data_IF_671046225316
#
_entry.id   IF_671046225316
#
_cell.length_a   1.000
_cell.length_b   1.000
_cell.length_c   1.000
_cell.angle_alpha   90.00
_cell.angle_beta   90.00
_cell.angle_gamma   90.00
#
_symmetry.space_group_name_H-M   'P 1'
#
loop_
_entity.id
_entity.type
_entity.pdbx_description
1 polymer ?
#
# COMPACT_ATOMS: atom_id res chain seq x y z
N UNK A 1 27.20 1.61 2.26
CA UNK A 1 25.85 3.30 2.02
C UNK A 1 25.54 3.25 3.62
N UNK A 2 24.67 4.01 3.74
CA UNK A 2 24.24 4.17 4.94
C UNK A 2 22.92 3.23 5.07
N UNK A 3 23.28 2.64 7.23
CA UNK A 3 21.89 1.75 7.30
C UNK A 3 20.77 2.23 8.00
N UNK A 4 20.32 3.38 7.53
CA UNK A 4 18.99 3.86 8.47
C UNK A 4 18.31 2.62 9.17
N UNK A 5 17.53 3.20 9.90
CA UNK A 5 16.51 1.97 10.29
C UNK A 5 15.17 2.33 10.09
N UNK A 6 15.09 3.93 9.48
CA UNK A 6 13.62 4.16 8.29
C UNK A 6 13.71 4.55 6.87
N UNK A 7 13.45 3.89 6.44
CA UNK A 7 12.83 4.25 4.82
C UNK A 7 12.16 5.22 4.72
N UNK A 8 12.22 6.18 3.76
CA UNK A 8 11.14 6.58 2.95
C UNK A 8 10.82 6.43 1.39
N UNK A 9 9.41 6.26 1.31
CA UNK A 9 9.22 5.56 -0.25
C UNK A 9 8.30 6.86 -0.67
N UNK A 10 8.90 7.40 -1.72
CA UNK A 10 8.17 8.63 -1.64
C UNK A 10 8.38 8.46 -3.96
N UNK A 11 7.41 8.51 -4.90
CA UNK A 11 7.61 9.08 -5.92
C UNK A 11 8.04 10.02 -6.53
N UNK A 12 8.21 10.04 -7.39
CA UNK A 12 8.64 11.55 -8.49
C UNK A 12 7.99 12.70 -8.48
N UNK A 13 6.64 12.45 -8.64
CA UNK A 13 5.60 13.32 -8.95
C UNK A 13 5.04 13.31 -7.71
N UNK A 14 5.75 13.12 -6.27
CA UNK A 14 5.28 13.49 -5.09
C UNK A 14 6.33 14.34 -4.37
N UNK A 15 6.00 15.82 -3.72
CA UNK A 15 7.47 16.03 -2.65
C UNK A 15 6.99 16.39 -1.28
N UNK A 16 8.20 16.29 -0.18
CA UNK A 16 7.62 16.71 1.02
C UNK A 16 7.16 17.93 1.09
N UNK A 17 6.00 18.18 1.96
CA UNK A 17 5.26 19.75 1.70
C UNK A 17 5.48 20.10 3.48
N UNK A 18 5.32 19.48 4.56
CA UNK A 18 5.58 19.63 5.93
C UNK A 18 7.26 19.10 6.30
N UNK A 19 7.89 20.29 6.85
CA UNK A 19 9.16 19.62 7.38
C UNK A 19 9.32 19.58 8.61
N UNK A 20 7.79 19.27 8.99
CA UNK A 20 7.68 18.20 10.58
C UNK A 20 7.34 16.31 10.70
N UNK A 21 7.08 16.49 9.34
CA UNK A 21 6.76 14.50 9.03
C UNK A 21 7.78 14.04 9.53
N UNK A 22 9.08 13.98 9.35
CA UNK A 22 9.68 12.88 9.55
C UNK A 22 9.75 12.84 11.36
N UNK A 23 9.51 13.99 12.31
CA UNK A 23 9.35 14.18 13.83
C UNK A 23 7.89 13.24 14.44
N UNK A 24 6.78 13.56 13.39
CA UNK A 24 5.38 13.07 13.97
C UNK A 24 5.64 11.44 13.36
N UNK A 25 6.07 10.79 12.21
CA UNK A 25 6.79 9.50 11.65
C UNK A 25 8.03 9.18 13.76
N UNK A 26 8.74 9.74 13.28
CA UNK A 26 9.74 9.26 14.88
C UNK A 26 8.70 9.17 15.93
N UNK A 27 7.22 9.91 16.19
CA UNK A 27 6.33 10.18 17.25
C UNK A 27 5.74 7.97 17.50
N UNK A 28 5.57 7.65 16.38
CA UNK A 28 4.55 6.44 16.02
C UNK A 28 5.98 5.21 16.53
N UNK A 29 7.09 5.48 15.54
CA UNK A 29 8.21 4.49 15.67
C UNK A 29 9.19 3.94 16.80
N UNK A 30 9.04 5.35 17.72
CA UNK A 30 9.83 5.29 18.77
C UNK A 30 8.98 5.03 20.30
N UNK A 31 7.43 5.13 20.04
CA UNK A 31 6.53 4.71 21.46
C UNK A 31 7.17 3.33 21.69
N UNK A 32 7.48 2.85 23.03
CA UNK A 32 8.56 2.11 23.63
C UNK A 32 7.84 0.76 23.25
N UNK A 33 6.10 0.71 23.57
CA UNK A 33 5.34 -0.55 23.29
C UNK A 33 5.10 -0.70 22.20
N UNK A 34 4.19 -0.33 21.44
CA UNK A 34 3.48 -0.45 20.50
C UNK A 34 4.47 0.33 19.17
N UNK A 35 5.54 1.05 19.73
CA UNK A 35 6.01 1.22 18.25
C UNK A 35 6.70 0.40 17.85
N UNK A 36 7.48 -0.60 18.37
CA UNK A 36 7.80 -2.01 17.94
C UNK A 36 7.45 -3.40 17.17
N UNK A 37 5.96 -2.95 17.26
CA UNK A 37 5.39 -3.52 16.21
C UNK A 37 4.51 -2.53 15.02
N UNK A 38 5.24 -1.44 14.61
CA UNK A 38 4.90 -0.71 13.59
C UNK A 38 5.74 -1.02 12.50
N UNK A 39 5.17 -1.53 11.57
CA UNK A 39 5.93 -1.64 10.22
C UNK A 39 6.37 -0.48 8.98
N UNK A 40 4.60 0.27 9.17
CA UNK A 40 5.33 1.40 8.68
C UNK A 40 4.01 2.39 8.79
N UNK A 41 4.84 3.80 8.62
CA UNK A 41 3.50 5.36 8.95
C UNK A 41 3.17 5.95 7.87
N UNK A 42 1.93 5.76 7.20
CA UNK A 42 0.98 5.86 6.36
C UNK A 42 1.07 7.18 6.16
N UNK A 43 1.05 8.12 5.48
CA UNK A 43 0.68 9.49 4.84
C UNK A 43 -0.49 9.65 3.77
N UNK A 44 -1.65 10.82 4.06
CA UNK A 44 -2.27 10.62 2.79
C UNK A 44 -1.70 11.16 1.36
N UNK A 45 -2.10 10.49 0.10
CA UNK A 45 -1.92 11.38 -0.92
C UNK A 45 -2.44 12.58 -1.08
N UNK A 46 -2.22 13.76 -0.98
CA UNK A 46 -2.73 14.86 -1.38
C UNK A 46 -1.98 15.73 -2.93
N UNK A 47 -3.48 16.01 -3.59
CA UNK A 47 -2.91 16.44 -4.80
C UNK A 47 -2.95 17.93 -5.49
N UNK A 48 -2.05 18.22 -6.19
CA UNK A 48 -1.97 19.83 -6.53
C UNK A 48 -2.61 20.09 -8.02
N UNK A 49 -3.03 20.82 -8.22
CA UNK A 49 -3.81 21.53 -10.40
C UNK A 49 -5.13 20.92 -10.00
N UNK A 50 -6.09 20.29 -9.09
CA UNK A 50 -7.02 19.73 -9.35
C UNK A 50 -7.72 21.19 -9.80
N UNK A 51 -8.77 21.02 -10.58
CA UNK A 51 -9.76 22.39 -11.50
C UNK A 51 -10.76 22.22 -10.31
N UNK A 52 -11.69 23.14 -10.73
CA UNK A 52 -12.94 23.63 -9.89
C UNK A 52 -14.00 22.36 -9.64
N UNK A 53 -14.17 21.78 -10.45
CA UNK A 53 -14.67 20.54 -10.82
C UNK A 53 -14.70 19.25 -10.32
N UNK A 54 -13.36 19.09 -10.47
CA UNK A 54 -12.20 17.97 -10.20
C UNK A 54 -13.45 16.86 -11.57
N UNK A 55 -12.76 17.39 -12.81
CA UNK A 55 -13.53 16.42 -13.69
C UNK A 55 -13.06 14.97 -13.81
N UNK A 56 -12.10 14.43 -13.26
CA UNK A 56 -11.63 13.29 -13.53
C UNK A 56 -11.90 12.71 -11.78
N UNK A 57 -12.33 13.17 -10.43
CA UNK A 57 -12.42 12.77 -9.58
C UNK A 57 -11.08 12.21 -9.12
N UNK A 58 -9.80 13.07 -9.24
CA UNK A 58 -8.44 13.06 -8.96
C UNK A 58 -8.17 13.17 -7.73
N UNK A 59 -9.15 13.85 -6.30
CA UNK A 59 -8.50 13.99 -5.69
C UNK A 59 -8.55 12.59 -4.37
N UNK A 60 -9.44 11.26 -5.04
CA UNK A 60 -9.43 9.86 -4.87
C UNK A 60 -9.18 9.75 -3.01
N UNK A 61 -10.54 10.77 -2.62
CA UNK A 61 -10.45 11.02 -1.05
C UNK A 61 -10.33 9.75 -0.55
N UNK A 62 -11.61 9.18 -1.58
CA UNK A 62 -11.90 7.10 -0.45
C UNK A 62 -10.99 6.46 -0.35
N UNK A 63 -9.82 6.76 -1.11
CA UNK A 63 -8.81 5.29 -1.16
C UNK A 63 -7.39 6.02 -0.22
N UNK A 64 -7.25 7.33 -0.46
CA UNK A 64 -6.36 7.60 0.06
C UNK A 64 -6.00 8.59 1.74
N UNK A 65 -7.72 8.84 1.87
CA UNK A 65 -8.13 9.25 3.40
C UNK A 65 -9.27 8.65 4.04
N UNK A 66 -9.84 8.60 3.20
CA UNK A 66 -11.51 7.68 3.64
C UNK A 66 -11.20 6.45 4.48
N UNK A 67 -10.95 5.66 3.53
CA UNK A 67 -11.07 4.12 3.98
C UNK A 67 -9.63 4.09 4.58
N UNK A 68 -8.06 4.41 4.73
CA UNK A 68 -7.29 4.43 5.66
C UNK A 68 -7.72 4.98 7.02
N UNK A 69 -8.39 5.50 6.95
CA UNK A 69 -8.62 6.21 8.79
C UNK A 69 -9.60 5.19 9.11
N UNK A 70 -10.72 4.51 8.25
CA UNK A 70 -10.73 3.36 8.72
C UNK A 70 -10.21 1.97 8.67
N UNK A 71 -9.58 1.81 8.55
CA UNK A 71 -8.65 1.10 8.64
C UNK A 71 -7.60 1.26 10.04
N UNK A 72 -6.91 2.28 9.77
CA UNK A 72 -6.44 2.52 11.13
C UNK A 72 -6.95 1.78 12.97
N UNK A 73 -8.31 2.26 12.53
CA UNK A 73 -9.16 2.09 13.93
C UNK A 73 -8.91 0.13 13.75
N UNK A 74 -8.30 -0.11 13.25
CA UNK A 74 -8.22 -1.95 13.24
C UNK A 74 -6.89 -2.20 13.50
N UNK A 75 -6.25 -2.52 12.58
CA UNK A 75 -4.68 -2.92 12.86
C UNK A 75 -3.57 -1.88 11.92
N UNK A 76 -4.06 -0.46 10.99
CA UNK A 76 -3.51 0.15 10.55
C UNK A 76 -4.22 -0.04 8.67
N UNK A 77 -3.63 1.14 8.40
CA UNK A 77 -3.62 0.73 7.08
C UNK A 77 -3.18 0.16 6.21
N UNK A 78 -3.15 -0.13 4.97
CA UNK A 78 -2.27 -0.30 3.34
C UNK A 78 -1.41 0.60 3.34
N UNK A 79 -0.22 0.31 2.69
CA UNK A 79 0.74 0.99 1.78
C UNK A 79 0.41 1.10 0.21
N UNK A 80 0.21 2.61 0.55
CA UNK A 80 -0.28 3.21 -0.48
C UNK A 80 0.76 3.83 -1.77
N UNK A 81 2.11 2.99 -1.85
CA UNK A 81 3.12 3.18 -2.34
C UNK A 81 3.82 4.81 -2.53
N UNK A 82 3.63 5.60 -1.75
CA UNK A 82 4.28 7.01 -1.41
C UNK A 82 3.74 7.24 -0.42
N UNK A 83 4.69 8.41 0.07
CA UNK A 83 4.70 9.13 1.30
C UNK A 83 4.79 8.34 2.63
N UNK A 84 5.20 7.23 2.58
CA UNK A 84 5.09 6.25 3.80
C UNK A 84 7.20 5.98 4.09
N UNK A 85 6.50 6.19 5.62
CA UNK A 85 7.80 5.64 6.38
C UNK A 85 7.69 4.42 6.77
N UNK A 86 8.71 3.42 6.26
CA UNK A 86 9.04 1.89 6.73
C UNK A 86 10.08 1.92 7.82
N UNK A 87 9.84 0.97 8.93
CA UNK A 87 10.71 0.41 10.02
C UNK A 87 11.86 -0.43 8.55
N UNK A 88 13.26 -0.07 8.87
CA UNK A 88 13.77 -1.09 7.63
C UNK A 88 13.50 -2.72 8.13
N UNK A 89 13.47 -2.86 9.37
CA UNK A 89 13.63 -4.37 10.16
C UNK A 89 12.06 -4.84 10.01
N UNK A 90 10.95 -4.32 9.37
CA UNK A 90 9.82 -4.80 9.12
C UNK A 90 10.15 -5.80 7.83
N UNK A 91 10.45 -5.22 7.00
CA UNK A 91 10.85 -5.58 5.48
C UNK A 91 11.60 -7.08 5.71
N UNK A 92 12.32 -7.43 6.65
CA UNK A 92 13.61 -8.84 6.85
C UNK A 92 12.11 -9.79 7.58
N UNK A 93 11.26 -9.51 7.13
CA UNK A 93 10.33 -10.81 7.63
C UNK A 93 9.32 -10.13 8.94
N UNK A 94 8.92 -11.38 9.69
CA UNK A 94 7.82 -11.24 10.54
C UNK A 94 8.58 -10.45 12.16
N UNK A 95 7.45 -9.83 12.85
CA UNK A 95 7.80 -9.32 14.26
C UNK A 95 8.69 -10.47 14.61
N UNK A 96 7.84 -11.50 14.98
CA UNK A 96 8.17 -12.25 16.03
C UNK A 96 9.60 -13.61 15.06
N UNK A 97 9.95 -13.18 13.91
CA UNK A 97 11.25 -14.11 13.27
C UNK A 97 12.08 -13.51 13.75
N UNK A 98 13.41 -14.57 13.70
CA UNK A 98 15.15 -13.89 14.24
C UNK A 98 15.25 -13.32 12.72
N UNK A 99 16.09 -12.73 12.93
CA UNK A 99 17.17 -11.82 12.32
C UNK A 99 18.22 -12.55 11.09
N UNK A 100 17.55 -12.69 10.13
CA UNK A 100 18.40 -13.89 9.65
C UNK A 100 19.25 -12.85 8.31
N UNK A 101 20.19 -12.72 8.62
CA UNK A 101 21.59 -11.79 7.34
C UNK A 101 22.83 -12.82 7.53
N UNK A 102 22.31 -12.53 6.29
CA UNK A 102 23.76 -13.57 5.29
C UNK A 102 24.84 -12.67 5.51
N UNK A 103 25.34 -11.76 5.67
CA UNK A 103 26.16 -10.69 6.21
C UNK A 103 25.73 -9.71 7.39
N UNK A 104 26.72 -9.45 8.31
CA UNK A 104 26.51 -8.87 9.66
C UNK A 104 26.19 -7.56 9.15
N UNK A 105 26.76 -6.95 7.87
CA UNK A 105 26.77 -5.55 7.28
C UNK A 105 25.45 -5.59 6.64
N UNK A 106 24.68 -6.90 6.14
CA UNK A 106 23.32 -6.46 5.77
C UNK A 106 22.63 -6.69 6.86
N UNK A 107 22.88 -7.26 8.27
CA UNK A 107 21.25 -6.77 9.14
C UNK A 107 20.99 -5.53 9.49
N UNK A 108 19.49 -5.24 9.47
CA UNK A 108 18.87 -4.15 9.52
C UNK A 108 19.33 -3.02 10.22
N UNK A 109 19.74 -4.14 11.95
CA UNK A 109 20.03 -3.08 12.72
C UNK A 109 21.90 -2.92 12.89
N UNK A 110 22.49 -3.36 11.75
CA UNK A 110 23.91 -2.83 11.88
C UNK A 110 24.17 -1.58 11.77
N UNK A 111 25.03 -0.85 12.86
CA UNK A 111 25.16 0.35 12.69
C UNK A 111 26.80 0.60 12.01
N UNK A 112 26.16 1.33 11.20
CA UNK A 112 27.58 1.33 9.95
C UNK A 112 28.89 2.42 10.43
N UNK A 113 29.91 1.66 10.43
CA UNK A 113 31.07 2.05 11.00
C UNK A 113 32.11 2.50 9.99
N UNK A 114 32.08 1.90 8.86
CA UNK A 114 33.02 2.17 7.48
C UNK A 114 32.57 3.80 6.54
N UNK A 115 33.66 4.18 6.12
CA UNK A 115 33.05 5.17 5.39
C UNK A 115 32.68 4.87 4.00
N UNK A 116 31.64 5.88 4.08
CA UNK A 116 30.68 5.09 2.72
C UNK A 116 30.94 5.37 1.08
N UNK A 117 32.35 6.06 1.52
CA UNK A 117 33.55 6.21 0.37
C UNK A 117 34.37 4.75 -0.22
N UNK A 118 34.79 3.81 1.20
CA UNK A 118 35.85 2.52 1.16
C UNK A 118 35.13 1.85 -0.13
N UNK A 119 36.60 1.36 -0.72
CA UNK A 119 36.40 0.41 -0.85
C UNK A 119 35.41 -0.78 -1.15
N UNK A 120 35.62 -1.08 0.15
CA UNK A 120 34.84 -2.58 0.65
C UNK A 120 33.11 -1.86 0.59
N UNK A 121 32.98 -0.81 0.93
CA UNK A 121 31.42 -0.71 1.12
C UNK A 121 31.09 -0.21 -0.44
N UNK A 122 31.37 0.04 -1.27
CA UNK A 122 31.45 0.36 -3.01
C UNK A 122 31.47 -1.37 -3.45
N UNK A 123 32.26 -1.73 -2.91
CA UNK A 123 32.17 -3.50 -3.38
C UNK A 123 31.05 -4.04 -3.08
N UNK A 124 30.35 -4.14 -1.83
CA UNK A 124 29.24 -4.71 -1.52
C UNK A 124 28.08 -4.00 -1.86
N UNK A 125 27.93 -2.92 -1.82
CA UNK A 125 26.90 -2.13 -2.82
C UNK A 125 26.58 -2.66 -4.56
N UNK A 126 28.06 -3.00 -5.10
CA UNK A 126 27.98 -3.32 -6.48
C UNK A 126 27.51 -4.79 -6.37
N UNK A 127 28.15 -5.75 -5.69
CA UNK A 127 27.64 -6.70 -5.07
C UNK A 127 26.00 -7.19 -5.33
N UNK A 128 25.86 -6.25 -4.08
CA UNK A 128 24.09 -6.39 -3.69
C UNK A 128 22.89 -5.85 -4.73
N UNK A 129 23.41 -4.85 -6.10
CA UNK A 129 22.93 -3.99 -6.85
C UNK A 129 23.25 -5.73 -8.35
N UNK A 130 23.79 -6.37 -8.12
CA UNK A 130 23.69 -7.54 -9.43
C UNK A 130 22.57 -7.95 -9.51
N UNK A 131 22.49 -8.02 -11.02
CA UNK A 131 21.23 -8.87 -11.83
C UNK A 131 20.45 -10.01 -10.98
N UNK A 132 21.66 -10.64 -10.08
CA UNK A 132 21.52 -12.26 -9.93
C UNK A 132 21.42 -12.23 -8.54
N UNK A 133 21.69 -11.06 -8.15
CA UNK A 133 22.09 -11.06 -6.24
C UNK A 133 20.33 -12.16 -5.81
N UNK A 134 19.14 -11.42 -6.50
CA UNK A 134 17.91 -12.43 -5.90
C UNK A 134 17.61 -13.89 -6.20
N UNK A 135 18.75 -14.37 -7.10
CA UNK A 135 18.50 -15.47 -7.67
C UNK A 135 18.14 -16.58 -6.58
N UNK A 136 17.32 -17.04 -6.19
CA UNK A 136 17.21 -18.34 -5.39
C UNK A 136 17.40 -17.95 -4.12
N UNK A 137 16.98 -16.51 -4.01
CA UNK A 137 16.91 -16.42 -2.52
C UNK A 137 15.63 -15.67 -1.94
N UNK A 138 15.15 -15.21 -0.66
CA UNK A 138 14.14 -15.17 -0.30
C UNK A 138 13.55 -13.93 -0.54
N UNK A 139 14.37 -13.03 -1.20
CA UNK A 139 13.88 -11.45 -1.52
C UNK A 139 12.89 -11.50 -2.54
N UNK A 140 11.80 -10.03 -2.43
CA UNK A 140 10.52 -10.96 -3.13
C UNK A 140 9.51 -11.80 -2.73
N UNK A 141 9.34 -12.59 -2.66
CA UNK A 141 8.68 -13.48 -1.49
C UNK A 141 8.67 -13.87 -0.21
N UNK A 142 9.61 -12.63 1.03
CA UNK A 142 9.72 -13.02 2.19
C UNK A 142 10.56 -11.95 2.51
N UNK A 143 11.39 -11.14 1.94
CA UNK A 143 12.55 -10.31 2.45
C UNK A 143 12.09 -9.33 1.39
N UNK A 144 11.60 -7.95 1.63
CA UNK A 144 11.65 -6.74 1.09
C UNK A 144 10.51 -6.89 0.48
N UNK A 145 9.85 -5.77 -0.50
CA UNK A 145 8.87 -5.27 -1.20
C UNK A 145 8.19 -6.90 -1.80
N UNK A 146 7.06 -7.31 -1.84
CA UNK A 146 6.42 -8.35 -2.41
C UNK A 146 6.58 -8.46 -4.02
N UNK A 147 6.44 -9.51 -5.09
CA UNK A 147 6.65 -9.59 -6.12
C UNK A 147 5.12 -10.97 -6.43
N UNK A 148 4.79 -10.38 -7.07
CA UNK A 148 3.39 -11.04 -7.95
C UNK A 148 2.39 -10.12 -8.05
N UNK A 149 2.12 -8.82 -8.09
CA UNK A 149 1.07 -8.00 -8.28
C UNK A 149 1.59 -6.75 -8.82
N UNK A 150 0.67 -6.62 -9.37
CA UNK A 150 0.89 -5.18 -10.19
C UNK A 150 0.49 -3.80 -9.08
N UNK A 151 0.22 -4.23 -8.00
CA UNK A 151 0.01 -3.54 -6.70
C UNK A 151 0.70 -4.01 -6.01
N UNK A 152 2.26 -4.22 -6.14
CA UNK A 152 3.32 -4.00 -5.42
C UNK A 152 2.74 -3.67 -3.48
N UNK A 153 2.20 -2.26 -3.86
CA UNK A 153 2.33 -1.43 -2.42
C UNK A 153 0.94 -2.34 -2.21
N UNK A 154 0.24 -2.37 -1.91
CA UNK A 154 -1.06 -3.11 -1.58
C UNK A 154 -0.73 -4.17 -1.24
N UNK A 155 0.17 -5.13 -1.87
CA UNK A 155 0.36 -6.25 -1.77
C UNK A 155 1.08 -6.53 -0.64
N UNK A 156 2.62 -5.80 -0.31
CA UNK A 156 3.50 -5.32 0.34
C UNK A 156 2.68 -5.44 1.86
N UNK A 157 2.13 -4.22 1.95
CA UNK A 157 1.36 -3.99 2.88
C UNK A 157 1.01 -4.87 3.53
N UNK A 158 -0.36 -5.38 2.77
CA UNK A 158 -1.13 -6.97 3.07
C UNK A 158 -0.21 -7.90 3.90
N UNK A 159 0.79 -8.29 3.31
CA UNK A 159 1.60 -9.55 3.17
C UNK A 159 2.31 -8.77 4.92
N UNK A 160 3.15 -8.01 4.69
CA UNK A 160 3.23 -7.33 6.63
C UNK A 160 2.45 -7.76 7.65
N UNK A 161 0.98 -7.08 7.20
CA UNK A 161 0.08 -7.28 8.29
C UNK A 161 -0.29 -8.46 8.76
N UNK A 162 -0.31 -9.45 7.27
CA UNK A 162 -0.75 -10.81 7.40
C UNK A 162 0.66 -11.71 8.66
N UNK A 163 1.69 -10.97 8.53
CA UNK A 163 2.60 -11.49 8.75
C UNK A 163 3.06 -11.29 10.68
N UNK A 164 1.77 -10.28 10.85
CA UNK A 164 2.04 -9.54 12.44
C UNK A 164 2.11 -8.20 12.31
N UNK A 165 2.68 -7.72 11.31
CA UNK A 165 2.92 -6.08 11.69
C UNK A 165 1.71 -5.27 11.63
N UNK A 166 1.74 -4.26 12.64
CA UNK A 166 0.96 -3.01 12.22
C UNK A 166 1.50 -1.78 11.29
N UNK A 167 0.63 -0.57 11.10
CA UNK A 167 0.63 0.20 10.81
C UNK A 167 -0.53 1.62 11.08
N UNK A 168 -0.05 2.39 10.77
CA UNK A 168 -0.06 4.04 11.42
C UNK A 168 -0.40 4.66 9.84
N UNK A 169 -1.85 5.47 10.21
CA UNK A 169 -2.17 6.44 9.18
C UNK A 169 -2.20 7.84 10.07
N UNK A 170 -1.32 8.41 9.51
CA UNK A 170 -1.37 9.72 10.17
C UNK A 170 -1.30 10.88 9.42
N UNK A 171 -3.01 12.04 9.19
CA UNK A 171 -3.53 12.51 8.44
C UNK A 171 -3.43 13.93 9.42
N UNK A 172 -1.70 14.69 9.20
CA UNK A 172 -1.74 16.33 9.95
C UNK A 172 -2.44 16.72 9.13
N UNK A 173 -3.33 18.34 9.74
CA UNK A 173 -3.71 18.92 8.96
C UNK A 173 -3.42 19.87 8.18
N UNK A 174 -1.42 20.33 7.94
CA UNK A 174 -0.81 20.54 6.82
C UNK A 174 -0.70 19.17 5.70
N UNK A 175 -0.87 18.83 4.89
CA UNK A 175 -0.63 17.76 3.99
C UNK A 175 0.98 17.18 4.32
N UNK A 176 1.26 16.46 4.70
CA UNK A 176 2.80 16.00 4.43
C UNK A 176 3.30 15.60 3.75
N UNK A 177 2.56 15.50 2.56
CA UNK A 177 3.29 15.08 0.90
C UNK A 177 2.15 15.81 -0.03
N UNK A 178 2.64 16.28 -1.31
CA UNK A 178 1.67 16.80 -2.26
C UNK A 178 2.54 16.02 -3.62
N UNK A 179 1.29 15.99 -4.08
CA UNK A 179 2.01 15.21 -5.53
C UNK A 179 1.14 15.97 -6.85
N UNK A 180 1.58 15.30 -8.24
CA UNK A 180 0.98 15.70 -9.16
C UNK A 180 -0.27 14.86 -9.40
N UNK A 181 -1.44 15.06 -10.46
CA UNK A 181 -2.16 14.60 -10.91
C UNK A 181 -2.04 14.23 -12.47
N UNK A 182 -2.99 13.09 -13.19
CA UNK A 182 -3.23 12.45 -14.55
C UNK A 182 -3.90 13.99 -15.28
N UNK A 183 -3.59 14.59 -15.90
CA UNK A 183 -4.51 15.85 -16.39
C UNK A 183 -5.27 15.42 -17.61
N UNK A 184 -5.49 13.83 -17.99
CA UNK A 184 -6.34 13.62 -19.00
C UNK A 184 -6.66 12.12 -18.66
N UNK A 185 -8.07 11.81 -19.27
CA UNK A 185 -8.69 10.53 -18.79
C UNK A 185 -7.93 9.51 -18.86
N UNK A 186 -7.12 9.50 -20.31
CA UNK A 186 -6.84 8.29 -20.96
C UNK A 186 -5.85 7.77 -19.50
N UNK A 187 -4.87 7.90 -19.12
CA UNK A 187 -3.97 8.10 -17.83
C UNK A 187 -4.66 7.90 -16.53
N UNK A 188 -5.82 8.72 -16.34
CA UNK A 188 -6.58 8.04 -15.10
C UNK A 188 -7.45 6.66 -15.19
N UNK A 189 -7.76 6.74 -16.63
CA UNK A 189 -8.53 5.12 -16.54
C UNK A 189 -7.04 3.58 -16.75
N UNK A 190 -6.10 3.97 -17.63
CA UNK A 190 -4.75 3.34 -17.46
C UNK A 190 -4.26 2.53 -16.30
N UNK A 191 -4.47 3.99 -15.36
CA UNK A 191 -3.99 3.80 -13.52
C UNK A 191 -5.16 3.00 -13.32
N UNK A 192 -6.09 3.50 -13.19
CA UNK A 192 -7.57 2.50 -12.50
C UNK A 192 -7.60 0.95 -13.40
N UNK A 193 -7.39 0.65 -14.36
CA UNK A 193 -6.94 -0.67 -14.90
C UNK A 193 -5.77 -1.39 -14.78
N UNK A 194 -4.70 -0.98 -14.24
CA UNK A 194 -3.63 -1.33 -13.73
C UNK A 194 -3.84 -1.70 -12.39
N UNK A 195 -4.88 -0.67 -11.45
CA UNK A 195 -5.38 -1.30 -10.04
C UNK A 195 -5.78 -2.55 -9.83
N UNK A 196 -6.96 -2.31 -10.94
CA UNK A 196 -8.41 -3.00 -10.82
C UNK A 196 -7.27 -4.35 -11.16
N UNK A 197 -6.87 -4.78 -11.98
CA UNK A 197 -5.83 -6.06 -12.25
C UNK A 197 -4.68 -6.76 -11.02
N UNK A 198 -4.26 -5.62 -10.81
CA UNK A 198 -3.57 -5.82 -9.75
C UNK A 198 -3.92 -6.50 -8.31
N UNK A 199 -5.25 -6.11 -7.98
CA UNK A 199 -6.15 -6.23 -6.69
C UNK A 199 -6.85 -7.33 -7.27
N UNK A 200 -6.63 -7.87 -8.11
CA UNK A 200 -7.98 -8.98 -8.97
C UNK A 200 -6.57 -10.15 -8.96
N UNK A 201 -5.49 -9.86 -9.37
CA UNK A 201 -3.53 -10.65 -9.07
C UNK A 201 -4.10 -11.14 -7.40
N UNK A 202 -4.05 -10.41 -6.54
CA UNK A 202 -3.93 -10.85 -5.33
C UNK A 202 -5.52 -11.61 -4.34
N UNK A 203 -6.04 -11.49 -4.89
CA UNK A 203 -7.68 -12.10 -4.72
C UNK A 203 -7.45 -13.24 -5.33
N UNK A 204 -7.17 -13.87 -6.68
CA UNK A 204 -7.27 -15.27 -7.26
C UNK A 204 -5.74 -15.63 -6.91
N UNK A 205 -4.93 -15.38 -6.07
CA UNK A 205 -3.55 -15.75 -5.30
C UNK A 205 -4.35 -16.82 -4.23
N UNK A 206 -2.73 -17.73 -4.01
CA UNK A 206 -2.96 -18.55 -2.82
C UNK A 206 -3.03 -17.31 -1.64
N UNK A 207 -3.15 -16.34 -1.56
CA UNK A 207 -2.97 -15.33 -0.41
C UNK A 207 -4.70 -14.43 -0.64
N UNK A 208 -5.07 -14.83 -1.14
CA UNK A 208 -6.67 -14.65 -1.02
C UNK A 208 -7.33 -13.63 0.39
N UNK A 209 -7.12 -12.32 -0.08
CA UNK A 209 -7.54 -11.78 1.09
C UNK A 209 -9.01 -12.53 1.98
N UNK A 210 -9.73 -13.05 1.64
CA UNK A 210 -11.18 -14.19 1.87
C UNK A 210 -10.82 -14.96 2.73
N UNK A 211 -9.91 -15.73 2.37
CA UNK A 211 -9.01 -16.98 2.85
C UNK A 211 -7.89 -16.97 4.03
N UNK A 212 -7.16 -16.65 3.49
CA UNK A 212 -5.54 -15.95 4.22
C UNK A 212 -5.67 -14.57 4.88
N UNK A 213 -6.06 -13.78 4.83
CA UNK A 213 -6.08 -12.55 5.36
C UNK A 213 -6.90 -12.57 6.64
N UNK A 214 -8.26 -13.06 6.15
CA UNK A 214 -9.60 -13.43 7.54
C UNK A 214 -8.76 -14.57 8.48
N UNK A 215 -7.72 -15.24 8.16
CA UNK A 215 -7.17 -16.43 8.81
C UNK A 215 -6.32 -15.71 9.47
N UNK A 216 -5.18 -14.92 8.98
CA UNK A 216 -4.09 -14.38 9.78
C UNK A 216 -4.35 -12.96 10.38
N UNK A 217 -5.83 -12.35 10.28
CA UNK A 217 -5.51 -10.88 10.68
C UNK A 217 -6.84 -10.72 10.95
N UNK A 218 -8.07 -11.69 11.03
CA UNK A 218 -8.91 -11.63 11.90
C UNK A 218 -10.14 -11.28 10.33
N UNK A 219 -11.40 -11.32 10.90
CA UNK A 219 -12.57 -10.97 9.89
C UNK A 219 -12.57 -9.39 9.50
N UNK A 220 -12.61 -8.17 10.25
CA UNK A 220 -12.53 -7.38 10.33
C UNK A 220 -11.46 -6.82 9.23
N UNK A 221 -10.40 -6.96 9.53
CA UNK A 221 -9.20 -6.49 8.78
C UNK A 221 -9.16 -7.66 7.29
N UNK A 222 -9.07 -8.70 7.35
CA UNK A 222 -9.55 -9.32 5.78
C UNK A 222 -10.75 -9.04 4.98
N UNK A 223 -11.65 -8.36 5.75
CA UNK A 223 -12.67 -8.14 4.64
C UNK A 223 -12.24 -6.58 3.96
N UNK A 224 -11.60 -5.89 4.98
CA UNK A 224 -10.83 -4.48 4.68
C UNK A 224 -10.19 -4.21 3.55
N UNK A 225 -9.15 -5.52 3.11
CA UNK A 225 -8.20 -5.80 2.12
C UNK A 225 -8.87 -6.32 1.24
N UNK A 226 -9.92 -7.52 1.40
CA UNK A 226 -10.92 -7.65 0.23
C UNK A 226 -11.69 -7.28 -0.25
N UNK A 227 -12.14 -5.73 0.21
CA UNK A 227 -13.31 -4.76 0.00
C UNK A 227 -11.96 -4.18 -1.53
N UNK A 228 -11.29 -3.79 -1.48
CA UNK A 228 -9.73 -3.22 -2.23
C UNK A 228 -9.89 -4.68 -3.35
N UNK A 229 -9.22 -5.60 -3.05
CA UNK A 229 -8.45 -6.93 -4.04
C UNK A 229 -10.39 -7.54 -4.85
N UNK A 230 -11.62 -7.00 -4.83
CA UNK A 230 -12.63 -7.47 -5.54
C UNK A 230 -13.55 -6.38 -5.52
N UNK A 231 -12.83 -5.03 -5.58
CA UNK A 231 -13.90 -3.57 -6.12
C UNK A 231 -14.00 -4.08 -7.65
N UNK A 232 -13.15 -4.29 -7.98
CA UNK A 232 -13.46 -4.74 -9.56
C UNK A 232 -14.78 -4.86 -9.94
N UNK A 233 -15.01 -6.22 -9.32
CA UNK A 233 -16.45 -6.93 -9.57
C UNK A 233 -17.58 -6.09 -9.10
N UNK A 234 -17.49 -4.94 -8.66
CA UNK A 234 -19.14 -4.22 -8.81
C UNK A 234 -18.98 -3.74 -10.19
N UNK A 235 -18.14 -3.61 -10.83
CA UNK A 235 -18.24 -3.21 -11.93
C UNK A 235 -19.55 -4.42 -12.53
N UNK A 236 -19.98 -5.43 -12.29
CA UNK A 236 -20.82 -6.50 -12.92
C UNK A 236 -22.18 -5.51 -12.27
N UNK A 237 -23.01 -5.66 -10.91
CA UNK A 237 -23.89 -5.32 -10.34
C UNK A 237 -24.25 -4.08 -11.16
N UNK A 238 -23.31 -3.05 -11.17
CA UNK A 238 -23.51 -1.53 -11.65
C UNK A 238 -24.06 -1.58 -13.52
N UNK A 239 -22.90 -2.41 -14.15
CA UNK A 239 -23.65 -2.56 -15.74
C UNK A 239 -24.52 -3.44 -15.78
N UNK A 240 -25.13 -4.86 -14.64
CA UNK A 240 -26.31 -4.99 -15.04
C UNK A 240 -27.69 -3.71 -14.42
N UNK A 241 -27.40 -3.32 -13.93
CA UNK A 241 -28.50 -2.11 -13.15
C UNK A 241 -28.38 -1.04 -14.42
N UNK A 242 -27.72 -0.74 -14.94
CA UNK A 242 -27.64 0.45 -15.53
C UNK A 242 -28.43 -0.18 -16.85
N UNK A 243 -28.55 -1.33 -17.22
CA UNK A 243 -28.76 -1.55 -18.78
C UNK A 243 -30.41 -2.31 -18.55
N UNK A 244 -30.61 -2.74 -17.59
CA UNK A 244 -32.06 -3.48 -16.17
C UNK A 244 -33.31 -2.72 -17.15
N UNK A 245 -32.82 -1.08 -16.36
CA UNK A 245 -34.40 -0.39 -16.62
C UNK A 245 -34.56 -0.06 -17.94
N UNK A 246 -33.32 0.31 -19.40
CA UNK A 246 -33.48 0.64 -20.24
C UNK A 246 -34.53 -0.46 -21.30
N UNK A 247 -33.29 -1.99 -21.07
CA UNK A 247 -34.15 -2.75 -21.54
C UNK A 247 -35.66 -3.27 -21.11
N UNK A 248 -36.00 -3.31 -19.89
CA UNK A 248 -37.30 -3.22 -19.48
C UNK A 248 -38.31 -2.42 -20.37
N UNK A 249 -38.29 -1.28 -20.41
CA UNK A 249 -38.74 -0.11 -20.96
C UNK A 249 -38.45 -0.42 -22.57
N UNK A 250 -37.83 -0.55 -23.06
CA UNK A 250 -37.94 -1.43 -24.39
C UNK A 250 -39.00 -2.67 -24.72
N UNK A 251 -39.05 -3.18 -23.67
CA UNK A 251 -39.76 -4.83 -23.83
C UNK A 251 -40.99 -4.41 -23.48
N UNK A 252 -41.35 -3.14 -22.65
CA UNK A 252 -42.86 -3.32 -22.55
C UNK A 252 -43.10 -4.10 -20.77
N UNK A 253 -41.72 -3.87 -20.32
CA UNK A 253 -42.10 -4.99 -18.94
C UNK A 253 -41.55 -4.08 -17.69
N UNK A 254 -42.47 -4.57 -17.10
CA UNK A 254 -42.79 -3.64 -15.81
C UNK A 254 -41.48 -4.15 -14.73
N UNK A 255 -40.28 -3.36 -14.54
CA UNK A 255 -39.81 -3.40 -13.48
C UNK A 255 -39.64 -3.74 -11.84
N UNK A 256 -41.63 -3.38 -11.74
CA UNK A 256 -41.73 -2.81 -10.00
C UNK A 256 -43.08 -3.37 -10.01
N UNK A 257 -43.74 -4.48 -9.12
CA UNK A 257 -44.86 -4.66 -8.92
C UNK A 257 -45.44 -3.64 -8.92
N UNK A 258 -46.60 -3.88 -10.17
CA UNK A 258 -48.14 -2.82 -9.70
C UNK A 258 -48.57 -2.90 -8.10
N UNK A 259 -48.56 -1.94 -7.39
CA UNK A 259 -49.10 -1.73 -6.02
C UNK A 259 -50.51 -1.32 -6.19
N UNK A 260 -51.87 -2.62 -6.11
CA UNK A 260 -52.82 -2.45 -5.80
C UNK A 260 -53.25 -1.61 -5.18
N UNK A 261 -54.15 -0.06 -5.00
CA UNK A 261 -54.51 0.37 -3.83
C UNK A 261 -55.56 0.36 -4.39
#
# INVERSE_FOLDING_TARGET
MTNAPVILTLDCDMYSNDPITPRQTLCFLLEPIKGLEVAYVQFPQHFCGINENDTYANEIKRSFRVDPIGMDGLQGTCYLGTGCFFRRRSLFGSPLSQLFAERRELNPEHVVDKNIKSQEVLSMAHLVATSNYEDGTDWGSKIGFRYGSLVEDYYTGYKLQCEGWKSVFCDPERPAFLGDIPINLHDVLSQNKRWAIGHLEVAFSKYCPLMYGINSMGILMGLAYAHYAFEAFWSIPFTIYAFLIPLAFINGVSTFPEVCI
#
